data_IF_337160365498
#
_entry.id   IF_337160365498
#
_cell.length_a   1.000
_cell.length_b   1.000
_cell.length_c   1.000
_cell.angle_alpha   90.00
_cell.angle_beta   90.00
_cell.angle_gamma   90.00
#
_symmetry.space_group_name_H-M   'P 1'
#
loop_
_entity.id
_entity.type
_entity.pdbx_description
1 polymer ?
#
# COMPACT_ATOMS: atom_id res chain seq x y z
N UNK A 1 -25.34 21.95 -40.27
CA UNK A 1 -25.24 20.17 -40.32
C UNK A 1 -24.54 20.39 -41.74
N UNK A 2 -23.87 21.46 -42.36
CA UNK A 2 -23.84 21.17 -43.15
C UNK A 2 -21.72 21.43 -43.54
N UNK A 3 -21.12 21.37 -43.28
CA UNK A 3 -19.14 20.74 -42.88
C UNK A 3 -18.57 19.13 -43.40
N UNK A 4 -18.14 19.96 -44.44
CA UNK A 4 -17.45 18.86 -45.16
C UNK A 4 -16.01 18.63 -44.42
N UNK A 5 -16.04 17.35 -44.08
CA UNK A 5 -14.68 16.69 -43.82
C UNK A 5 -13.76 16.05 -44.82
N UNK A 6 -12.68 16.38 -44.36
CA UNK A 6 -11.70 15.40 -44.48
C UNK A 6 -12.07 14.00 -44.66
N UNK A 7 -11.89 12.94 -45.83
CA UNK A 7 -12.56 11.59 -45.62
C UNK A 7 -10.84 11.30 -44.50
N UNK A 8 -9.57 11.50 -44.72
CA UNK A 8 -8.47 10.73 -44.19
C UNK A 8 -8.78 11.52 -42.40
N UNK A 9 -8.22 12.49 -42.93
CA UNK A 9 -8.04 12.79 -40.80
C UNK A 9 -9.48 13.50 -40.20
N UNK A 10 -10.75 13.33 -40.90
CA UNK A 10 -11.66 13.92 -40.03
C UNK A 10 -12.07 15.01 -39.96
N UNK A 11 -10.69 16.12 -40.17
CA UNK A 11 -11.08 17.92 -39.95
C UNK A 11 -11.98 18.34 -40.64
N UNK A 12 -12.66 19.08 -40.06
CA UNK A 12 -13.63 20.46 -40.54
C UNK A 12 -12.75 21.17 -41.76
N UNK A 13 -13.55 21.20 -42.81
CA UNK A 13 -13.13 22.09 -43.66
C UNK A 13 -13.66 23.42 -43.75
N UNK A 14 -13.08 24.39 -43.58
CA UNK A 14 -13.72 25.77 -43.83
C UNK A 14 -14.71 25.65 -45.15
N UNK A 15 -15.80 26.79 -45.06
CA UNK A 15 -16.20 27.30 -45.86
C UNK A 15 -15.10 28.82 -46.89
N UNK A 16 -15.09 28.21 -48.78
CA UNK A 16 -14.54 28.96 -49.25
C UNK A 16 -13.28 28.20 -49.18
N UNK A 17 -13.09 27.31 -48.36
CA UNK A 17 -11.37 26.55 -48.59
C UNK A 17 -11.34 25.70 -49.45
N UNK A 18 -10.07 25.36 -49.88
CA UNK A 18 -9.88 24.40 -51.38
C UNK A 18 -9.88 22.96 -50.57
N UNK A 19 -10.14 21.94 -51.34
CA UNK A 19 -10.32 20.31 -51.20
C UNK A 19 -9.70 19.71 -52.28
N UNK A 20 -9.45 18.57 -51.92
CA UNK A 20 -9.07 17.91 -53.37
C UNK A 20 -10.16 16.51 -53.42
N UNK A 21 -10.77 16.52 -54.28
CA UNK A 21 -11.58 15.83 -54.76
C UNK A 21 -10.88 14.35 -55.81
N UNK A 22 -10.62 13.07 -55.39
CA UNK A 22 -10.32 12.24 -55.74
C UNK A 22 -11.41 11.37 -56.81
N UNK A 23 -11.20 10.71 -58.03
CA UNK A 23 -11.86 9.99 -58.92
C UNK A 23 -12.78 9.42 -58.29
N UNK A 24 -12.68 8.94 -57.14
CA UNK A 24 -13.69 8.04 -56.60
C UNK A 24 -14.43 8.57 -55.42
N UNK A 25 -14.71 9.79 -55.34
CA UNK A 25 -15.52 10.77 -54.91
C UNK A 25 -15.08 10.53 -53.49
N UNK A 26 -14.04 10.85 -52.72
CA UNK A 26 -13.62 11.43 -51.45
C UNK A 26 -13.06 12.55 -51.60
N UNK A 27 -13.21 12.76 -50.69
CA UNK A 27 -13.06 14.62 -50.40
C UNK A 27 -11.44 14.62 -49.22
N UNK A 28 -10.28 15.50 -49.51
CA UNK A 28 -9.03 15.40 -48.70
C UNK A 28 -8.65 16.99 -48.41
N UNK A 29 -7.99 17.33 -47.61
CA UNK A 29 -7.66 18.76 -47.19
C UNK A 29 -6.39 18.59 -48.18
N UNK A 30 -5.85 19.50 -48.04
CA UNK A 30 -4.85 19.61 -49.05
C UNK A 30 -3.58 18.89 -48.42
N UNK A 31 -3.17 18.64 -46.99
CA UNK A 31 -2.31 18.13 -46.68
C UNK A 31 -2.08 16.66 -46.31
N UNK A 32 -3.71 15.74 -46.23
CA UNK A 32 -3.80 14.92 -46.46
C UNK A 32 -3.86 14.44 -48.03
N UNK A 33 -4.21 15.11 -48.90
CA UNK A 33 -3.93 14.74 -49.88
C UNK A 33 -2.67 14.94 -50.78
N UNK A 34 -1.78 15.48 -50.05
CA UNK A 34 -0.16 16.12 -50.64
C UNK A 34 0.22 14.74 -50.12
N UNK A 35 -0.15 14.07 -48.57
CA UNK A 35 0.79 12.92 -47.88
C UNK A 35 0.23 11.69 -48.99
N UNK A 36 -0.74 11.81 -48.72
CA UNK A 36 -1.43 10.07 -50.11
C UNK A 36 -1.02 10.01 -51.34
N UNK A 37 -0.57 11.32 -52.15
CA UNK A 37 0.12 11.49 -53.12
C UNK A 37 1.83 11.64 -53.49
N UNK A 38 2.34 11.78 -52.54
CA UNK A 38 3.67 11.60 -51.84
C UNK A 38 4.25 10.19 -51.73
N UNK A 39 2.79 9.43 -50.90
CA UNK A 39 3.41 7.93 -50.46
C UNK A 39 2.86 7.01 -51.29
N UNK A 40 1.97 7.71 -52.94
CA UNK A 40 1.42 6.50 -53.31
C UNK A 40 0.46 5.59 -52.84
N UNK A 41 0.37 5.87 -51.45
CA UNK A 41 -0.98 5.49 -50.80
C UNK A 41 -2.64 5.35 -51.69
N UNK A 42 -3.21 4.57 -51.33
CA UNK A 42 -4.60 4.12 -51.87
C UNK A 42 -5.57 5.07 -51.07
N UNK A 43 -6.70 4.96 -51.90
CA UNK A 43 -7.57 5.77 -50.84
C UNK A 43 -7.93 4.54 -49.63
N UNK A 44 -7.79 5.74 -48.43
CA UNK A 44 -8.19 5.14 -47.05
C UNK A 44 -9.53 4.26 -47.09
N UNK A 45 -10.74 4.70 -47.59
CA UNK A 45 -11.90 4.55 -47.40
C UNK A 45 -12.20 3.29 -48.08
N UNK A 46 -12.04 3.24 -50.21
CA UNK A 46 -12.33 2.46 -50.38
C UNK A 46 -10.93 1.33 -51.61
N UNK A 47 -9.95 2.21 -50.75
CA UNK A 47 -8.65 1.34 -51.73
C UNK A 47 -8.76 1.62 -53.00
N UNK A 48 -8.93 2.72 -53.53
CA UNK A 48 -9.12 2.87 -55.18
C UNK A 48 -7.64 3.97 -55.37
N UNK A 49 -7.27 3.60 -56.27
CA UNK A 49 -5.97 4.56 -56.25
C UNK A 49 -6.22 6.11 -56.76
N UNK A 50 -5.30 6.85 -55.78
CA UNK A 50 -5.06 8.11 -56.00
C UNK A 50 -4.12 8.47 -56.65
N UNK A 51 -4.13 9.02 -57.62
CA UNK A 51 -3.29 9.55 -58.57
C UNK A 51 -2.86 11.22 -59.03
N UNK A 52 -1.87 12.16 -59.16
CA UNK A 52 -2.10 13.61 -59.97
C UNK A 52 -2.83 13.64 -61.18
N UNK A 53 -2.96 12.72 -62.22
CA UNK A 53 -4.48 12.63 -63.25
C UNK A 53 -5.73 12.34 -62.59
N UNK A 54 -5.91 11.46 -61.08
CA UNK A 54 -7.59 11.56 -60.90
C UNK A 54 -7.70 12.13 -59.66
N UNK A 55 -7.33 13.32 -59.26
CA UNK A 55 -7.62 13.84 -58.36
C UNK A 55 -7.94 15.53 -59.45
N UNK A 56 -9.15 16.21 -58.45
CA UNK A 56 -9.12 17.83 -59.10
C UNK A 56 -9.21 18.55 -57.67
N UNK A 57 -8.47 19.61 -57.93
CA UNK A 57 -8.64 20.70 -56.78
C UNK A 57 -10.18 21.50 -57.13
N UNK A 58 -10.58 21.36 -55.81
CA UNK A 58 -12.36 22.18 -55.77
C UNK A 58 -12.46 23.25 -54.48
N UNK A 59 -12.97 23.92 -55.24
CA UNK A 59 -13.35 25.28 -53.63
C UNK A 59 -14.76 25.24 -53.33
N UNK A 60 -14.62 24.84 -52.08
CA UNK A 60 -15.87 24.68 -51.18
C UNK A 60 -16.79 26.39 -51.12
N UNK A 61 -17.62 26.17 -51.93
CA UNK A 61 -18.62 27.41 -52.65
C UNK A 61 -19.53 27.63 -51.35
N UNK A 62 -19.77 29.04 -51.38
CA UNK A 62 -20.81 29.59 -50.70
C UNK A 62 -22.15 29.76 -51.39
N UNK A 63 -21.91 29.94 -52.45
CA UNK A 63 -23.22 30.50 -53.56
C UNK A 63 -22.68 29.79 -54.82
N UNK A 64 -24.09 29.60 -55.49
CA UNK A 64 -24.26 29.25 -56.72
C UNK A 64 -23.78 29.61 -58.00
N UNK A 65 -23.50 31.23 -58.14
CA UNK A 65 -23.44 32.25 -59.12
C UNK A 65 -22.12 31.82 -60.57
N UNK A 66 -20.93 30.88 -59.33
CA UNK A 66 -20.34 30.48 -59.92
C UNK A 66 -19.85 29.26 -60.72
N UNK A 67 -20.92 28.39 -60.72
CA UNK A 67 -22.07 26.77 -60.45
C UNK A 67 -22.71 27.44 -62.02
N UNK A 68 -23.42 28.75 -61.50
CA UNK A 68 -24.85 28.81 -62.85
C UNK A 68 -24.11 28.75 -64.24
N UNK A 69 -23.15 30.13 -63.92
CA UNK A 69 -22.46 30.19 -65.33
C UNK A 69 -21.51 28.87 -66.14
N UNK A 70 -21.48 27.81 -65.17
CA UNK A 70 -20.97 26.33 -65.84
C UNK A 70 -22.29 25.72 -65.77
N UNK A 71 -23.35 25.64 -65.89
CA UNK A 71 -24.40 25.11 -66.88
C UNK A 71 -25.04 25.72 -67.84
N UNK A 72 -24.34 27.00 -67.98
CA UNK A 72 -25.08 27.76 -69.18
C UNK A 72 -24.94 26.55 -70.35
N UNK A 73 -25.72 26.47 -71.28
CA UNK A 73 -25.12 25.69 -72.49
C UNK A 73 -25.82 24.48 -72.71
N UNK A 74 -25.36 23.90 -71.12
CA UNK A 74 -26.03 22.16 -70.92
C UNK A 74 -27.36 21.82 -71.18
N UNK A 75 -27.72 20.78 -71.20
CA UNK A 75 -29.18 20.16 -71.59
C UNK A 75 -29.83 20.18 -69.96
N UNK A 76 -31.34 20.26 -70.17
CA UNK A 76 -32.10 20.07 -68.49
C UNK A 76 -31.43 18.38 -67.90
N UNK A 77 -31.46 17.31 -68.96
CA UNK A 77 -30.69 16.16 -68.46
C UNK A 77 -29.27 16.28 -68.02
N UNK A 78 -28.56 16.53 -68.35
CA UNK A 78 -26.74 16.95 -67.84
C UNK A 78 -27.01 17.92 -66.77
N UNK A 79 -27.83 18.71 -66.25
CA UNK A 79 -28.13 19.66 -65.49
C UNK A 79 -29.03 18.71 -64.34
N UNK A 80 -29.58 18.06 -64.43
CA UNK A 80 -30.42 17.19 -63.37
C UNK A 80 -29.66 15.87 -63.01
N UNK A 81 -28.52 15.47 -64.09
CA UNK A 81 -27.57 14.25 -63.62
C UNK A 81 -26.70 14.83 -62.60
N UNK A 82 -26.23 15.63 -62.64
CA UNK A 82 -25.27 16.16 -62.24
C UNK A 82 -25.70 17.24 -61.10
N UNK A 83 -26.60 17.58 -60.34
CA UNK A 83 -27.57 17.75 -59.78
C UNK A 83 -27.44 16.53 -58.55
N UNK A 84 -28.07 15.32 -59.05
CA UNK A 84 -27.79 14.20 -58.41
C UNK A 84 -26.82 13.58 -57.98
N UNK A 85 -25.55 13.61 -58.90
CA UNK A 85 -24.40 12.91 -58.49
C UNK A 85 -24.17 13.67 -57.44
N UNK A 86 -24.19 15.31 -57.25
CA UNK A 86 -23.93 15.72 -56.12
C UNK A 86 -24.57 15.88 -54.76
N UNK A 87 -25.60 15.58 -55.01
CA UNK A 87 -27.00 15.23 -53.81
C UNK A 87 -26.23 13.79 -53.34
N UNK A 88 -26.34 12.72 -54.18
CA UNK A 88 -25.45 11.56 -53.44
C UNK A 88 -24.57 11.80 -52.63
N UNK A 89 -23.02 12.20 -53.90
CA UNK A 89 -21.87 12.48 -52.82
C UNK A 89 -21.97 12.79 -51.73
N UNK A 90 -22.79 14.21 -51.53
CA UNK A 90 -23.10 14.38 -49.84
C UNK A 90 -23.20 13.68 -49.19
N UNK A 91 -24.77 12.97 -49.56
CA UNK A 91 -25.42 11.77 -48.34
C UNK A 91 -24.36 10.92 -48.07
N UNK A 92 -23.61 10.61 -48.95
CA UNK A 92 -22.69 9.47 -48.36
C UNK A 92 -21.49 9.98 -47.67
N UNK A 93 -21.37 11.28 -48.00
CA UNK A 93 -20.49 12.07 -46.96
C UNK A 93 -20.68 12.06 -45.81
N UNK A 94 -22.38 12.19 -45.61
CA UNK A 94 -22.45 12.22 -44.21
C UNK A 94 -22.66 10.91 -43.86
N UNK A 95 -22.84 9.90 -44.32
CA UNK A 95 -22.55 8.85 -43.74
C UNK A 95 -21.33 8.13 -42.77
N UNK A 96 -20.51 8.86 -43.94
CA UNK A 96 -19.02 8.41 -43.80
C UNK A 96 -18.47 9.58 -42.44
N UNK A 97 -19.36 10.59 -42.15
CA UNK A 97 -19.05 11.57 -40.95
C UNK A 97 -19.34 10.84 -39.66
N UNK A 98 -21.14 10.20 -39.97
CA UNK A 98 -21.71 9.55 -38.49
C UNK A 98 -20.79 7.81 -38.57
N UNK A 99 -20.17 7.56 -39.53
CA UNK A 99 -19.32 6.75 -39.20
C UNK A 99 -18.01 6.98 -38.41
N UNK A 100 -17.45 7.77 -38.89
CA UNK A 100 -15.95 8.18 -37.91
C UNK A 100 -16.43 8.32 -36.90
N UNK A 101 -17.47 9.14 -36.57
CA UNK A 101 -17.56 9.55 -35.01
C UNK A 101 -18.07 8.88 -34.22
N UNK A 102 -18.75 7.54 -34.87
CA UNK A 102 -18.83 5.99 -34.21
C UNK A 102 -17.71 5.34 -33.99
N UNK A 103 -16.44 5.29 -34.62
CA UNK A 103 -15.24 4.56 -34.65
C UNK A 103 -14.72 5.12 -33.58
N UNK A 104 -14.65 6.53 -33.44
CA UNK A 104 -13.75 7.52 -32.16
C UNK A 104 -14.54 6.74 -31.16
N UNK A 105 -15.59 7.20 -30.92
CA UNK A 105 -16.68 6.97 -29.68
C UNK A 105 -16.40 5.57 -29.59
N UNK A 106 -16.25 4.97 -30.07
CA UNK A 106 -16.29 3.08 -29.87
C UNK A 106 -14.96 2.68 -29.44
N UNK A 107 -13.51 3.72 -29.66
CA UNK A 107 -12.49 3.14 -29.77
C UNK A 107 -12.37 3.77 -28.13
N UNK A 108 -12.52 4.94 -28.13
CA UNK A 108 -12.55 5.55 -26.77
C UNK A 108 -13.22 5.04 -25.40
N UNK A 109 -14.53 4.26 -25.63
CA UNK A 109 -15.21 3.73 -25.19
C UNK A 109 -14.20 2.15 -24.74
N UNK A 110 -14.22 1.89 -25.53
CA UNK A 110 -13.18 0.38 -25.32
C UNK A 110 -11.87 0.75 -25.20
N UNK A 111 -11.13 1.24 -24.97
CA UNK A 111 -9.88 1.68 -23.80
C UNK A 111 -10.38 2.42 -22.15
N UNK A 112 -11.37 3.11 -22.53
CA UNK A 112 -12.18 3.57 -21.32
C UNK A 112 -12.71 2.06 -20.33
N UNK A 113 -13.22 0.98 -20.85
CA UNK A 113 -13.52 -0.05 -20.00
C UNK A 113 -12.69 -0.74 -20.10
N UNK A 114 -11.77 -0.73 -20.49
CA UNK A 114 -10.07 -1.71 -20.47
C UNK A 114 -9.05 -0.99 -18.77
N UNK A 115 -9.38 0.37 -19.13
CA UNK A 115 -8.75 1.19 -18.06
C UNK A 115 -10.07 0.64 -16.84
N UNK A 116 -10.94 0.90 -17.02
CA UNK A 116 -12.00 0.39 -15.65
C UNK A 116 -11.33 -0.88 -15.14
N UNK A 117 -11.67 -1.82 -16.00
CA UNK A 117 -11.51 -3.53 -15.69
C UNK A 117 -9.92 -3.55 -14.91
N UNK A 118 -9.18 -2.56 -15.37
CA UNK A 118 -7.81 -2.59 -14.88
C UNK A 118 -8.00 -2.04 -13.44
N UNK A 119 -8.62 -1.27 -13.19
CA UNK A 119 -8.12 -0.46 -11.93
C UNK A 119 -9.28 -0.96 -10.72
N UNK A 120 -10.22 -1.94 -11.23
CA UNK A 120 -11.54 -2.84 -10.34
C UNK A 120 -10.12 -3.63 -10.12
N UNK A 121 -9.42 -4.66 -11.23
CA UNK A 121 -8.92 -5.92 -10.74
C UNK A 121 -7.61 -5.40 -9.42
N UNK A 122 -7.20 -4.08 -9.59
CA UNK A 122 -6.12 -3.26 -8.80
C UNK A 122 -6.55 -3.13 -7.79
N UNK A 123 -7.89 -2.72 -7.52
CA UNK A 123 -8.85 -2.34 -6.09
C UNK A 123 -8.82 -3.63 -5.15
N UNK A 124 -9.62 -4.66 -6.38
CA UNK A 124 -9.64 -6.15 -5.65
C UNK A 124 -8.19 -6.53 -5.17
N UNK A 125 -6.79 -7.28 -5.83
CA UNK A 125 -6.06 -7.38 -5.57
C UNK A 125 -5.83 -6.53 -4.32
N UNK A 126 -5.69 -5.37 -4.13
CA UNK A 126 -5.21 -4.77 -3.17
C UNK A 126 -6.59 -5.16 -1.69
N UNK A 127 -7.28 -5.29 -1.78
CA UNK A 127 -8.43 -5.60 -1.07
C UNK A 127 -8.25 -7.44 -0.43
N UNK A 128 -7.99 -7.88 -0.94
CA UNK A 128 -7.81 -9.23 -1.40
C UNK A 128 -5.86 -9.42 0.28
N UNK A 129 -4.77 -8.77 -0.55
CA UNK A 129 -4.21 -8.91 0.49
C UNK A 129 -4.15 -8.01 1.51
N UNK A 130 -4.50 -6.81 1.70
CA UNK A 130 -4.78 -5.68 3.04
C UNK A 130 -6.01 -7.78 4.20
N UNK A 131 -7.20 -8.28 3.35
CA UNK A 131 -7.86 -8.93 4.30
C UNK A 131 -7.00 -9.71 4.68
N UNK A 132 -6.15 -10.45 3.85
CA UNK A 132 -5.02 -11.26 4.37
C UNK A 132 -4.33 -11.00 5.46
N UNK A 133 -3.61 -9.68 5.19
CA UNK A 133 -2.52 -9.23 6.43
C UNK A 133 -3.24 -9.04 7.83
N UNK A 134 -4.72 -8.56 7.54
CA UNK A 134 -5.61 -8.25 8.58
C UNK A 134 -6.02 -9.69 9.28
N UNK A 135 -5.98 -10.90 8.72
CA UNK A 135 -6.79 -12.22 9.29
C UNK A 135 -4.90 -12.49 10.32
N UNK A 136 -3.61 -12.31 9.50
CA UNK A 136 -2.24 -12.29 10.00
C UNK A 136 -2.40 -11.89 11.27
N UNK A 137 -2.67 -10.63 11.50
CA UNK A 137 -2.44 -9.64 12.37
C UNK A 137 -3.47 -10.22 13.66
N UNK A 138 -4.56 -10.55 13.62
CA UNK A 138 -5.52 -10.65 14.28
C UNK A 138 -5.06 -11.96 15.15
N UNK A 139 -4.68 -13.01 14.00
CA UNK A 139 -3.87 -14.29 14.62
C UNK A 139 -3.03 -14.13 15.91
N UNK A 140 -1.93 -13.32 14.82
CA UNK A 140 -1.05 -12.45 15.92
C UNK A 140 -0.92 -12.08 17.43
N UNK A 141 -2.05 -11.19 17.52
CA UNK A 141 -2.69 -10.74 18.33
C UNK A 141 -3.08 -11.66 19.29
N UNK A 142 -4.00 -12.71 19.08
CA UNK A 142 -4.42 -13.67 19.54
C UNK A 142 -3.77 -14.61 20.21
N UNK A 143 -2.11 -14.96 19.94
CA UNK A 143 -1.54 -15.24 20.33
C UNK A 143 -0.82 -14.83 21.52
N UNK A 144 -0.31 -13.58 21.10
CA UNK A 144 0.43 -12.63 21.83
C UNK A 144 -0.92 -12.53 23.35
N UNK A 145 -2.14 -12.58 23.12
CA UNK A 145 -3.03 -12.59 24.62
C UNK A 145 -2.91 -13.38 25.11
N UNK A 146 -2.47 -14.47 24.65
CA UNK A 146 -2.98 -16.29 25.29
C UNK A 146 -1.52 -16.02 26.41
N UNK A 147 -0.33 -15.82 25.42
CA UNK A 147 0.89 -15.75 26.40
C UNK A 147 0.92 -15.08 27.64
N UNK A 148 0.14 -12.98 27.47
CA UNK A 148 0.24 -12.67 28.54
C UNK A 148 -0.72 -13.04 29.44
N UNK A 149 -1.89 -14.29 29.37
CA UNK A 149 -2.82 -14.62 30.40
C UNK A 149 -1.86 -15.71 31.10
N UNK A 150 -0.67 -16.43 30.26
CA UNK A 150 -0.17 -17.30 30.24
C UNK A 150 1.06 -17.04 31.38
N UNK A 151 1.69 -15.99 31.16
CA UNK A 151 2.47 -15.39 31.73
C UNK A 151 2.39 -15.04 32.84
N UNK A 152 0.98 -13.99 32.90
CA UNK A 152 0.02 -14.01 34.49
C UNK A 152 -0.23 -14.70 35.10
N UNK A 153 -0.51 -15.87 35.05
CA UNK A 153 -0.71 -17.09 35.88
C UNK A 153 0.13 -17.61 36.83
N UNK A 154 1.60 -17.56 35.63
CA UNK A 154 2.96 -18.47 36.21
C UNK A 154 3.55 -16.94 36.92
N UNK A 155 3.29 -15.53 37.48
CA UNK A 155 3.97 -14.75 37.75
C UNK A 155 2.70 -15.09 38.86
N UNK A 156 1.69 -14.74 39.11
CA UNK A 156 0.97 -14.82 40.15
C UNK A 156 0.99 -16.07 41.21
N UNK A 157 1.41 -17.70 40.52
CA UNK A 157 1.78 -18.75 40.80
C UNK A 157 3.14 -18.54 41.87
N UNK A 158 4.29 -17.95 41.17
CA UNK A 158 5.72 -17.58 41.70
C UNK A 158 5.69 -16.95 42.92
N UNK A 159 4.63 -15.65 42.59
CA UNK A 159 4.20 -14.58 43.90
C UNK A 159 3.36 -15.40 45.02
N UNK A 160 2.82 -16.09 45.12
CA UNK A 160 2.29 -16.96 46.15
C UNK A 160 3.59 -17.99 46.78
N UNK A 161 4.43 -18.61 45.80
CA UNK A 161 5.18 -19.73 46.02
C UNK A 161 6.49 -18.55 47.25
N UNK A 162 7.01 -17.80 46.32
CA UNK A 162 7.66 -16.87 47.01
C UNK A 162 6.73 -16.15 48.53
N UNK A 163 6.01 -15.85 48.78
CA UNK A 163 5.30 -15.63 50.12
C UNK A 163 5.62 -16.46 51.18
N UNK A 164 5.04 -17.83 50.71
CA UNK A 164 5.16 -19.05 51.26
C UNK A 164 6.85 -19.60 52.21
N UNK A 165 7.19 -19.85 51.01
CA UNK A 165 8.71 -19.42 51.30
C UNK A 165 9.82 -18.56 52.35
N UNK A 166 9.07 -16.93 52.29
CA UNK A 166 9.25 -15.87 52.85
C UNK A 166 9.11 -16.37 54.53
N UNK A 167 7.76 -16.86 54.99
CA UNK A 167 6.63 -17.03 55.83
C UNK A 167 7.75 -18.15 56.31
N UNK A 168 8.04 -19.09 56.07
CA UNK A 168 9.06 -20.56 56.41
C UNK A 168 10.51 -20.26 56.69
N UNK A 169 11.10 -19.58 56.26
CA UNK A 169 12.12 -18.94 56.41
C UNK A 169 12.29 -17.88 57.80
N UNK A 170 11.39 -17.11 57.95
CA UNK A 170 11.21 -16.45 59.04
C UNK A 170 10.78 -17.39 60.14
N UNK A 171 9.50 -18.27 60.21
CA UNK A 171 9.79 -19.43 61.11
C UNK A 171 11.18 -20.06 61.73
N UNK A 172 11.66 -20.48 60.57
CA UNK A 172 13.03 -21.29 60.82
C UNK A 172 13.90 -20.45 61.52
N UNK A 173 14.18 -19.24 61.19
CA UNK A 173 14.63 -18.14 61.92
C UNK A 173 14.67 -18.02 63.22
N UNK A 174 12.90 -17.72 63.57
CA UNK A 174 12.46 -17.34 64.99
C UNK A 174 12.88 -18.78 65.95
N UNK A 175 12.91 -20.08 65.30
CA UNK A 175 13.03 -21.22 65.62
C UNK A 175 14.89 -21.10 65.90
N UNK A 176 15.43 -20.94 65.27
CA UNK A 176 16.78 -20.71 65.56
C UNK A 176 17.13 -19.97 66.43
N UNK A 177 16.84 -18.89 66.97
CA UNK A 177 17.14 -17.92 67.77
C UNK A 177 16.36 -17.83 69.18
N UNK A 178 15.51 -18.82 69.26
CA UNK A 178 14.80 -19.71 70.56
C UNK A 178 15.80 -20.51 70.92
N UNK A 179 16.06 -21.90 69.83
CA UNK A 179 17.21 -22.78 70.25
C UNK A 179 18.87 -21.93 70.98
N UNK A 180 18.96 -20.86 70.07
CA UNK A 180 20.24 -20.14 70.36
C UNK A 180 20.21 -19.64 71.99
N UNK A 181 18.53 -19.09 72.04
CA UNK A 181 18.78 -18.52 73.98
C UNK A 181 18.31 -19.97 74.23
N UNK A 182 17.52 -20.61 74.18
CA UNK A 182 17.62 -22.17 75.15
C UNK A 182 19.15 -22.43 75.47
N UNK A 183 19.76 -22.54 74.30
CA UNK A 183 21.37 -23.53 74.79
C UNK A 183 21.83 -22.32 75.75
N UNK A 184 22.07 -20.64 75.19
CA UNK A 184 22.79 -19.93 76.32
C UNK A 184 22.39 -20.16 77.44
N UNK A 185 20.62 -20.26 77.70
CA UNK A 185 20.50 -20.34 79.07
C UNK A 185 20.96 -21.80 79.92
N UNK A 186 20.46 -22.74 79.29
CA UNK A 186 21.72 -24.19 79.90
C UNK A 186 22.82 -23.91 79.52
N UNK A 187 24.00 -23.30 78.95
CA UNK A 187 24.87 -23.31 79.35
C UNK A 187 25.27 -22.61 80.36
N UNK A 188 24.80 -21.46 80.56
CA UNK A 188 24.82 -20.71 81.71
C UNK A 188 24.30 -21.32 83.30
N UNK A 189 22.99 -22.19 83.20
CA UNK A 189 23.05 -23.02 84.51
C UNK A 189 24.12 -24.07 84.40
N UNK A 190 24.50 -24.95 83.02
CA UNK A 190 25.92 -25.70 83.34
C UNK A 190 27.13 -25.52 83.81
N UNK A 191 27.21 -23.79 83.92
CA UNK A 191 28.44 -23.40 83.84
C UNK A 191 28.19 -22.79 85.74
N UNK A 192 26.79 -22.36 86.17
CA UNK A 192 26.24 -21.93 87.22
C UNK A 192 26.74 -22.98 88.33
N UNK A 193 26.00 -24.38 87.75
CA UNK A 193 26.33 -25.98 88.58
C UNK A 193 27.77 -26.34 88.81
N UNK A 194 28.91 -25.89 87.94
CA UNK A 194 29.94 -26.18 87.34
C UNK A 194 30.85 -25.08 88.99
N UNK A 195 30.83 -24.26 88.94
CA UNK A 195 31.28 -23.03 89.71
C UNK A 195 30.57 -23.18 91.39
N UNK A 196 29.02 -23.62 91.41
CA UNK A 196 28.92 -24.57 92.57
C UNK A 196 29.29 -25.46 93.41
N UNK A 197 29.69 -26.63 92.74
CA UNK A 197 30.23 -27.86 92.63
C UNK A 197 31.76 -27.78 92.85
N UNK A 198 32.65 -26.43 92.46
CA UNK A 198 33.96 -26.02 92.80
C UNK A 198 34.11 -25.41 94.11
N UNK A 199 32.98 -24.38 94.65
CA UNK A 199 32.70 -23.78 95.48
C UNK A 199 32.43 -24.97 97.00
N UNK A 200 31.99 -25.57 96.66
CA UNK A 200 31.68 -27.49 97.61
C UNK A 200 32.92 -28.23 97.71
N UNK A 201 33.88 -28.42 96.82
CA UNK A 201 34.96 -28.57 97.04
C UNK A 201 36.02 -27.54 97.61
N UNK A 202 35.92 -26.66 97.90
CA UNK A 202 36.58 -25.88 98.47
C UNK A 202 36.52 -25.67 99.95
N UNK A 203 35.72 -25.91 100.67
CA UNK A 203 35.39 -26.17 101.87
C UNK A 203 35.62 -27.30 102.57
N UNK A 204 37.03 -27.97 102.65
CA UNK A 204 37.54 -28.82 103.73
C UNK A 204 38.77 -28.89 104.37
N UNK A 205 38.93 -28.56 105.43
CA UNK A 205 40.01 -29.09 106.55
C UNK A 205 41.68 -27.71 106.16
N UNK A 206 42.22 -27.70 107.74
CA UNK A 206 42.27 -26.58 108.46
C UNK A 206 43.73 -26.94 108.82
N UNK A 207 44.53 -25.36 109.07
CA UNK A 207 45.36 -24.67 109.66
C UNK A 207 46.69 -25.82 110.73
N UNK A 208 47.78 -25.61 110.38
CA UNK A 208 48.99 -25.39 111.32
C UNK A 208 50.34 -24.45 110.60
N UNK A 209 50.64 -23.81 111.99
CA UNK A 209 51.74 -22.90 112.05
C UNK A 209 53.30 -23.18 111.72
N UNK A 210 54.06 -22.08 111.64
CA UNK A 210 55.37 -22.30 111.00
C UNK A 210 55.78 -20.83 110.80
N UNK A 211 56.21 -20.16 111.62
CA UNK A 211 57.21 -19.08 111.10
C UNK A 211 58.73 -19.48 112.15
N UNK A 212 59.97 -18.63 111.37
CA UNK A 212 60.46 -17.29 110.92
C UNK A 212 61.11 -16.78 110.25
N UNK A 213 61.38 -15.50 109.69
CA UNK A 213 62.15 -14.54 109.53
C UNK A 213 63.28 -14.63 108.02
N UNK A 214 63.73 -14.10 107.96
CA UNK A 214 64.38 -12.26 107.49
C UNK A 214 64.56 -11.87 106.35
N UNK A 215 64.56 -10.46 106.43
CA UNK A 215 64.95 -9.53 105.91
C UNK A 215 64.97 -9.50 103.96
N UNK A 216 65.05 -8.38 103.17
CA UNK A 216 65.43 -7.02 103.28
C UNK A 216 64.73 -6.15 102.01
N UNK A 217 64.70 -4.94 102.45
CA UNK A 217 64.65 -3.97 101.74
C UNK A 217 64.46 -4.03 100.04
N UNK A 218 63.50 -3.03 99.20
CA UNK A 218 63.50 -1.67 99.15
C UNK A 218 63.81 -1.70 97.65
N UNK A 219 63.56 -0.10 96.91
CA UNK A 219 62.46 -0.18 96.52
C UNK A 219 62.58 0.90 94.78
N UNK A 220 61.65 1.08 93.68
CA UNK A 220 61.38 2.31 92.85
C UNK A 220 62.36 1.37 90.87
N UNK A 221 62.11 1.32 90.50
CA UNK A 221 60.61 2.95 90.38
C UNK A 221 60.07 1.76 88.85
#
# INVERSE_FOLDING_TARGET
MEHMRCNKCAAQMAAQSVCIAASCNHLFCPTCAKDVLESDDPCPLCEGPITRSNIKQVTIMQNSSVLQLSLCGQTPHTIMESALAGIKFFCEQQKLNVQFDHNQLSKKFTRMQSQCKAKLEQVHQGYLQAKRRYQETVQEKNGIQADINELSQKYQQKSLQTRKLQEMVKALQQENEDLKRRFRVAVAGALALAVACTQLAACSCPQQAGSPRLLAQGPRR
#
